data_IF_025455700657
#
_entry.id   IF_025455700657
#
_cell.length_a   1.000
_cell.length_b   1.000
_cell.length_c   1.000
_cell.angle_alpha   90.00
_cell.angle_beta   90.00
_cell.angle_gamma   90.00
#
_symmetry.space_group_name_H-M   'P 1'
#
loop_
_entity.id
_entity.type
_entity.pdbx_description
1 polymer ?
#
# COMPACT_ATOMS: atom_id res chain seq x y z
N UNK A 1 12.42 -18.58 -3.63
CA UNK A 1 11.88 -18.12 -2.07
C UNK A 1 11.32 -16.37 -2.69
N UNK A 2 12.09 -15.67 -3.98
CA UNK A 2 11.44 -14.93 -5.09
C UNK A 2 10.12 -14.68 -4.76
N UNK A 3 8.85 -15.90 -4.66
CA UNK A 3 7.58 -16.42 -5.20
C UNK A 3 6.88 -15.33 -4.24
N UNK A 4 7.11 -14.70 -2.81
CA UNK A 4 6.44 -14.54 -1.91
C UNK A 4 5.89 -12.98 -2.76
N UNK A 5 6.80 -12.16 -2.67
CA UNK A 5 6.66 -11.05 -2.92
C UNK A 5 6.27 -10.64 -4.49
N UNK A 6 6.41 -11.33 -5.54
CA UNK A 6 5.90 -11.39 -6.98
C UNK A 6 4.59 -12.19 -6.66
N UNK A 7 3.98 -13.09 -5.72
CA UNK A 7 2.45 -12.54 -5.82
C UNK A 7 1.84 -11.95 -4.90
N UNK A 8 2.63 -10.93 -4.05
CA UNK A 8 2.26 -10.01 -3.64
C UNK A 8 2.01 -8.68 -4.49
N UNK A 9 2.62 -8.38 -5.58
CA UNK A 9 2.85 -7.83 -6.55
C UNK A 9 2.03 -8.35 -7.71
N UNK A 10 1.48 -9.35 -7.96
CA UNK A 10 0.15 -10.01 -8.78
C UNK A 10 -1.11 -9.39 -8.17
N UNK A 11 -1.29 -9.58 -7.11
CA UNK A 11 -2.48 -9.36 -6.08
C UNK A 11 -2.92 -8.02 -6.39
N UNK A 12 -1.73 -7.49 -5.79
CA UNK A 12 -1.64 -5.41 -6.15
C UNK A 12 -1.80 -5.43 -7.44
N UNK A 13 -1.61 -5.75 -8.51
CA UNK A 13 -2.10 -5.49 -10.04
C UNK A 13 -3.47 -5.91 -10.53
N UNK A 14 -4.08 -6.94 -9.72
CA UNK A 14 -4.98 -7.17 -9.70
C UNK A 14 -6.79 -6.40 -9.43
N UNK A 15 -5.76 -5.82 -8.04
CA UNK A 15 -7.08 -5.22 -7.33
C UNK A 15 -6.79 -3.52 -8.18
N UNK A 16 -5.91 -3.40 -8.38
CA UNK A 16 -5.49 -1.87 -9.36
C UNK A 16 -6.64 -2.00 -10.67
N UNK A 17 -6.52 -3.09 -11.16
CA UNK A 17 -7.18 -3.43 -12.21
C UNK A 17 -8.54 -3.09 -12.28
N UNK A 18 -8.92 -4.16 -10.92
CA UNK A 18 -10.69 -4.33 -10.89
C UNK A 18 -10.83 -2.77 -10.40
N UNK A 19 -10.02 -2.17 -9.80
CA UNK A 19 -10.59 -0.43 -9.63
C UNK A 19 -10.76 0.11 -10.85
N UNK A 20 -9.70 0.48 -11.45
CA UNK A 20 -9.57 0.55 -12.98
C UNK A 20 -11.02 0.24 -13.60
N UNK A 21 -11.64 -0.83 -13.37
CA UNK A 21 -13.06 -1.46 -13.78
C UNK A 21 -14.07 -0.60 -13.42
N UNK A 22 -14.38 0.55 -12.41
CA UNK A 22 -15.09 1.27 -12.04
C UNK A 22 -15.17 2.47 -12.97
N UNK A 23 -14.19 2.91 -13.23
CA UNK A 23 -14.29 3.87 -14.23
C UNK A 23 -15.00 3.59 -15.12
N UNK A 24 -14.70 1.94 -16.26
CA UNK A 24 -15.45 1.67 -17.14
C UNK A 24 -16.97 1.24 -17.02
N UNK A 25 -17.14 0.85 -16.32
CA UNK A 25 -18.68 0.79 -15.54
C UNK A 25 -19.26 2.17 -15.30
N UNK A 26 -18.92 3.50 -14.91
CA UNK A 26 -19.23 4.59 -14.60
C UNK A 26 -19.52 5.18 -16.21
N UNK A 27 -18.83 4.49 -16.86
CA UNK A 27 -18.66 5.03 -18.51
C UNK A 27 -19.80 4.79 -18.85
N UNK A 28 -19.96 3.16 -18.59
CA UNK A 28 -21.12 2.70 -19.28
C UNK A 28 -22.44 3.39 -19.13
N UNK A 29 -22.84 3.36 -17.38
CA UNK A 29 -23.46 3.94 -17.40
C UNK A 29 -24.30 4.97 -17.70
N UNK A 30 -23.02 5.90 -17.97
CA UNK A 30 -23.41 7.54 -18.17
C UNK A 30 -24.29 7.49 -19.67
N UNK A 31 -23.74 6.29 -20.49
CA UNK A 31 -24.85 6.23 -22.19
C UNK A 31 -26.27 5.77 -21.65
N UNK A 32 -26.69 5.23 -20.38
CA UNK A 32 -27.82 5.00 -20.09
C UNK A 32 -28.66 5.98 -19.64
N UNK A 33 -28.74 6.97 -19.68
CA UNK A 33 -29.46 7.97 -19.46
C UNK A 33 -30.38 8.36 -18.41
N UNK A 34 -29.60 7.37 -17.15
CA UNK A 34 -30.26 7.30 -16.42
C UNK A 34 -30.39 8.85 -14.65
N UNK A 35 -31.70 9.30 -14.28
CA UNK A 35 -31.77 10.58 -13.47
C UNK A 35 -31.00 10.53 -12.37
N UNK A 36 -29.80 10.29 -12.20
CA UNK A 36 -28.78 9.22 -10.99
C UNK A 36 -27.47 9.77 -11.45
N UNK A 37 -27.03 10.51 -10.16
CA UNK A 37 -25.44 10.58 -10.31
C UNK A 37 -24.75 9.14 -10.39
N UNK A 38 -23.90 9.08 -11.06
CA UNK A 38 -22.62 7.78 -10.32
C UNK A 38 -21.46 7.93 -9.87
N UNK A 39 -21.37 9.25 -9.43
CA UNK A 39 -19.80 9.54 -9.00
C UNK A 39 -19.12 8.88 -7.88
N UNK A 40 -19.92 8.18 -7.07
CA UNK A 40 -19.80 7.07 -5.49
C UNK A 40 -19.36 6.08 -6.49
N UNK A 41 -19.47 5.91 -7.76
CA UNK A 41 -18.18 4.43 -8.44
C UNK A 41 -17.02 5.54 -8.32
N UNK A 42 -16.96 6.63 -9.33
CA UNK A 42 -15.58 7.16 -9.28
C UNK A 42 -14.71 7.23 -7.67
N UNK A 43 -15.45 7.44 -6.76
CA UNK A 43 -14.98 7.55 -5.44
C UNK A 43 -14.72 6.22 -4.53
N UNK A 44 -15.07 5.05 -5.49
CA UNK A 44 -14.91 3.47 -4.78
C UNK A 44 -13.67 3.75 -5.86
N UNK A 45 -13.60 3.47 -6.89
CA UNK A 45 -12.10 3.49 -7.76
C UNK A 45 -10.92 4.02 -6.73
N UNK A 46 -10.98 5.58 -6.02
CA UNK A 46 -10.11 6.21 -5.67
C UNK A 46 -9.75 5.04 -3.85
N UNK A 47 -10.98 4.97 -3.47
CA UNK A 47 -11.15 4.12 -2.01
C UNK A 47 -10.31 2.63 -2.49
N UNK A 48 -10.49 1.87 -3.66
CA UNK A 48 -9.86 0.91 -3.19
C UNK A 48 -8.79 0.55 -4.44
N UNK A 49 -7.86 1.76 -4.93
CA UNK A 49 -6.49 2.26 -5.92
C UNK A 49 -5.59 2.10 -4.59
N UNK A 50 -6.30 3.30 -3.09
CA UNK A 50 -5.40 3.08 -1.96
C UNK A 50 -5.29 2.20 -1.23
N UNK A 51 -6.73 1.22 -1.26
CA UNK A 51 -6.56 0.14 -0.26
C UNK A 51 -5.71 -0.88 -0.70
N UNK A 52 -5.48 -0.93 -2.23
CA UNK A 52 -4.74 -2.12 -2.94
C UNK A 52 -3.23 -1.39 -2.74
N UNK A 53 -2.36 0.10 -2.30
CA UNK A 53 -1.40 0.07 -2.35
C UNK A 53 -1.07 -0.23 -1.20
N UNK A 54 -2.37 0.46 0.01
CA UNK A 54 -1.79 -0.16 1.27
C UNK A 54 -1.66 -1.73 1.51
N UNK A 55 -2.63 -2.19 1.09
CA UNK A 55 -2.31 -3.98 1.56
C UNK A 55 -1.02 -4.93 0.76
N UNK A 56 -0.84 -3.95 -0.33
CA UNK A 56 0.70 -4.05 -0.95
C UNK A 56 1.91 -4.30 -0.60
N UNK A 57 1.86 -2.94 0.75
CA UNK A 57 2.62 -2.47 1.42
C UNK A 57 2.80 -3.01 2.82
N UNK A 58 1.90 -3.23 3.18
CA UNK A 58 1.47 -4.50 4.22
C UNK A 58 2.01 -6.09 3.34
N UNK A 59 2.54 -6.27 2.61
CA UNK A 59 2.64 -7.76 2.52
C UNK A 59 3.85 -7.61 1.79
N UNK A 60 4.47 -6.75 1.46
CA UNK A 60 6.04 -6.53 1.15
C UNK A 60 6.97 -6.59 2.52
N UNK A 61 6.24 -6.04 3.38
CA UNK A 61 6.97 -5.90 4.44
C UNK A 61 6.93 -7.05 5.65
N UNK A 62 5.73 -7.38 5.39
CA UNK A 62 5.66 -8.65 6.10
C UNK A 62 6.43 -9.84 6.16
N UNK A 63 6.35 -9.76 4.34
CA UNK A 63 6.74 -11.29 3.65
C UNK A 63 8.10 -10.62 4.21
N UNK A 64 9.36 -9.51 3.61
CA UNK A 64 10.62 -9.60 3.63
C UNK A 64 10.79 -9.37 5.61
N UNK A 65 10.13 -9.03 6.63
CA UNK A 65 10.68 -9.75 7.90
C UNK A 65 10.72 -10.69 7.79
N UNK A 66 9.80 -11.31 7.58
CA UNK A 66 9.97 -13.36 7.23
C UNK A 66 11.14 -13.75 6.42
N UNK A 67 11.46 -13.36 5.72
CA UNK A 67 12.62 -13.31 4.96
C UNK A 67 14.07 -13.09 5.69
N UNK A 68 13.75 -12.24 6.33
CA UNK A 68 14.90 -11.69 7.39
C UNK A 68 14.99 -12.78 8.69
N UNK A 69 14.23 -13.19 8.99
CA UNK A 69 13.53 -14.24 10.31
C UNK A 69 14.16 -15.70 9.83
N UNK A 70 14.14 -15.98 8.37
CA UNK A 70 14.61 -17.26 7.59
C UNK A 70 15.91 -16.91 7.28
N UNK A 71 17.02 -16.32 7.90
CA UNK A 71 18.17 -15.80 7.15
C UNK A 71 18.15 -15.98 5.64
N UNK A 72 16.76 -15.55 4.71
CA UNK A 72 17.16 -14.79 3.60
C UNK A 72 17.61 -13.75 3.14
N UNK A 73 17.36 -12.94 3.53
CA UNK A 73 17.61 -11.19 4.09
C UNK A 73 18.66 -10.75 4.85
N UNK A 74 19.13 -9.92 4.27
CA UNK A 74 20.10 -8.94 5.33
C UNK A 74 19.53 -8.51 6.35
N UNK A 75 19.90 -8.49 7.93
CA UNK A 75 18.79 -7.34 8.89
C UNK A 75 19.17 -5.97 8.46
N UNK A 76 18.31 -5.32 8.99
CA UNK A 76 17.78 -3.94 9.21
C UNK A 76 18.20 -3.49 10.31
N UNK A 77 18.47 -2.41 10.78
CA UNK A 77 18.91 -1.46 12.23
C UNK A 77 17.38 -1.58 12.35
N UNK A 78 16.34 -1.39 11.71
CA UNK A 78 15.25 -1.20 11.84
C UNK A 78 14.20 -2.40 12.42
N UNK A 79 14.77 -3.46 11.53
CA UNK A 79 14.53 -4.92 12.07
C UNK A 79 14.86 -5.62 13.26
N UNK A 80 16.30 -5.04 13.81
CA UNK A 80 16.81 -5.41 14.59
C UNK A 80 16.19 -4.47 16.12
N UNK A 81 15.95 -3.03 15.77
CA UNK A 81 14.93 -2.81 16.88
C UNK A 81 13.65 -2.60 17.25
N UNK A 82 13.20 -3.92 16.40
CA UNK A 82 11.86 -4.59 16.72
C UNK A 82 11.96 -4.67 18.01
N UNK A 83 10.64 -4.56 18.95
CA UNK A 83 10.52 -5.32 20.05
C UNK A 83 9.21 -6.53 19.86
N UNK A 84 9.28 -7.75 20.45
CA UNK A 84 8.02 -8.83 20.43
C UNK A 84 7.85 -8.83 21.78
N UNK A 85 6.64 -9.63 22.09
CA UNK A 85 6.08 -9.33 23.54
C UNK A 85 6.68 -10.55 23.82
N UNK A 86 6.89 -10.66 25.21
CA UNK A 86 7.18 -11.92 25.80
C UNK A 86 6.58 -13.34 25.79
N UNK A 87 5.46 -13.09 25.62
CA UNK A 87 4.30 -14.64 24.46
C UNK A 87 4.91 -15.29 23.71
N UNK A 88 5.23 -13.98 22.60
CA UNK A 88 5.92 -14.00 21.23
C UNK A 88 6.82 -15.14 21.76
N UNK A 89 8.09 -14.99 22.28
CA UNK A 89 9.21 -15.52 22.55
C UNK A 89 8.82 -16.88 23.21
N UNK A 90 8.18 -16.96 24.00
CA UNK A 90 7.90 -18.22 24.48
C UNK A 90 6.99 -19.18 23.53
N UNK A 91 6.79 -18.45 22.90
CA UNK A 91 5.26 -19.75 21.92
C UNK A 91 6.73 -19.64 20.67
N UNK A 92 7.93 -18.82 19.68
CA UNK A 92 8.86 -19.29 19.27
C UNK A 92 9.73 -20.66 19.99
N UNK A 93 9.98 -20.46 21.23
CA UNK A 93 10.94 -21.27 21.80
C UNK A 93 10.51 -22.83 21.83
N UNK A 94 8.51 -22.98 22.34
CA UNK A 94 7.96 -24.02 22.05
C UNK A 94 7.51 -24.58 20.80
N UNK A 95 7.40 -23.56 19.56
CA UNK A 95 7.10 -24.26 18.28
C UNK A 95 7.76 -25.58 17.97
N UNK A 96 6.93 -26.47 17.89
CA UNK A 96 7.09 -28.26 17.60
C UNK A 96 6.62 -28.43 16.47
N UNK A 97 5.43 -27.71 16.62
CA UNK A 97 4.27 -28.32 15.22
C UNK A 97 3.97 -28.00 14.47
N UNK A 98 4.48 -26.31 14.59
CA UNK A 98 4.29 -25.50 13.65
C UNK A 98 5.62 -24.95 13.46
N UNK A 99 5.41 -24.00 12.10
CA UNK A 99 7.09 -23.81 11.71
C UNK A 99 7.64 -22.10 12.82
N UNK A 100 8.07 -21.96 13.06
CA UNK A 100 8.79 -20.70 13.40
C UNK A 100 8.49 -19.27 13.02
N UNK A 101 8.63 -19.90 11.60
CA UNK A 101 8.66 -18.51 10.73
C UNK A 101 6.99 -18.40 10.23
N UNK A 102 6.00 -19.43 10.74
CA UNK A 102 4.47 -19.05 10.76
C UNK A 102 4.24 -18.18 12.32
N UNK A 103 4.81 -18.79 13.21
CA UNK A 103 4.24 -17.36 14.82
C UNK A 103 5.04 -16.57 14.99
N UNK A 104 5.99 -16.26 14.25
CA UNK A 104 7.30 -15.02 13.80
C UNK A 104 5.99 -13.88 12.91
N UNK A 105 5.72 -14.78 12.06
CA UNK A 105 4.84 -13.76 10.74
C UNK A 105 3.47 -13.10 11.55
N UNK A 106 3.02 -14.21 12.22
CA UNK A 106 1.75 -13.95 12.88
C UNK A 106 1.74 -12.79 13.80
N UNK A 107 3.05 -12.84 14.31
CA UNK A 107 3.76 -11.70 15.57
C UNK A 107 3.35 -10.25 14.73
N UNK A 108 4.18 -10.66 13.63
CA UNK A 108 4.27 -9.34 12.54
C UNK A 108 3.37 -8.94 12.06
N UNK A 109 2.21 -9.50 11.71
CA UNK A 109 0.71 -9.05 11.14
C UNK A 109 0.18 -8.29 11.82
N UNK A 110 0.50 -9.24 13.13
CA UNK A 110 -0.73 -8.64 14.34
C UNK A 110 -0.28 -7.40 14.74
N UNK A 111 1.04 -6.95 14.60
CA UNK A 111 1.70 -5.29 14.76
C UNK A 111 1.36 -4.33 13.81
N UNK A 112 1.65 -4.70 12.66
CA UNK A 112 1.79 -4.67 11.43
C UNK A 112 0.06 -3.96 11.22
N UNK A 113 -0.72 -4.79 11.76
CA UNK A 113 -2.42 -4.69 10.93
C UNK A 113 -3.04 -3.02 11.43
N UNK A 114 -1.97 -2.53 12.17
CA UNK A 114 -3.26 -1.30 12.80
C UNK A 114 -2.44 0.03 12.00
N UNK A 115 -1.61 0.14 11.16
CA UNK A 115 -0.84 0.78 10.70
C UNK A 115 -1.24 0.92 9.16
N UNK A 116 -1.84 1.89 8.76
CA UNK A 116 -1.84 2.50 7.41
C UNK A 116 -1.10 2.81 6.64
N UNK A 117 0.05 2.11 5.49
CA UNK A 117 1.48 2.32 4.71
C UNK A 117 0.65 2.87 3.11
N UNK A 118 0.22 4.30 3.49
CA UNK A 118 -0.26 5.10 2.40
C UNK A 118 0.45 6.93 2.42
N UNK A 119 0.58 7.56 3.89
CA UNK A 119 1.42 8.48 3.63
C UNK A 119 2.89 7.67 3.20
N UNK A 120 3.53 9.07 2.83
CA UNK A 120 4.66 8.66 2.91
C UNK A 120 6.29 8.84 3.56
N UNK A 121 5.65 9.00 4.93
CA UNK A 121 6.87 8.74 5.63
C UNK A 121 6.41 7.36 6.53
N UNK A 122 4.85 6.90 6.32
CA UNK A 122 4.74 6.07 6.92
C UNK A 122 5.54 4.58 6.19
N UNK A 123 5.18 4.67 4.55
CA UNK A 123 5.80 3.79 3.84
C UNK A 123 6.99 3.51 4.06
N UNK A 124 7.76 4.70 4.32
CA UNK A 124 9.29 4.85 4.52
C UNK A 124 9.68 3.86 5.82
N UNK A 125 8.98 4.52 6.71
CA UNK A 125 9.74 3.74 7.93
C UNK A 125 8.95 2.04 7.55
N UNK A 126 7.98 1.65 6.95
CA UNK A 126 7.50 0.52 6.67
C UNK A 126 8.84 -0.49 5.85
N UNK A 127 9.04 -0.07 5.12
CA UNK A 127 10.03 -0.06 3.93
C UNK A 127 11.52 -0.24 5.23
N UNK A 128 11.87 0.51 5.83
CA UNK A 128 13.28 0.38 6.62
C UNK A 128 13.03 -1.05 7.66
N UNK A 129 12.02 -2.02 7.82
CA UNK A 129 12.28 -3.29 7.86
C UNK A 129 12.82 -4.01 6.90
N UNK A 130 12.67 -3.63 5.51
CA UNK A 130 13.18 -4.69 4.85
C UNK A 130 14.45 -3.89 3.79
N UNK A 131 14.97 -3.16 3.97
CA UNK A 131 15.49 -2.37 2.87
C UNK A 131 16.10 -1.37 4.17
N UNK A 132 17.88 -1.30 3.67
CA UNK A 132 18.29 -0.45 4.75
C UNK A 132 18.62 0.71 3.70
N UNK A 133 18.09 1.21 3.08
CA UNK A 133 18.25 2.52 2.18
C UNK A 133 17.73 3.97 3.00
N UNK A 134 19.00 5.30 3.32
CA UNK A 134 18.28 5.65 3.67
C UNK A 134 17.45 7.41 2.69
N UNK A 135 18.00 7.26 1.74
CA UNK A 135 17.22 7.76 0.71
C UNK A 135 16.09 6.84 -0.25
N UNK A 136 15.21 6.30 0.76
CA UNK A 136 14.08 5.46 0.04
C UNK A 136 13.43 6.34 -1.78
N UNK A 137 12.74 7.06 -0.66
CA UNK A 137 12.04 8.08 -1.72
C UNK A 137 12.89 8.78 -3.07
N UNK A 138 13.80 8.98 -3.04
CA UNK A 138 14.68 9.67 -3.88
C UNK A 138 14.71 8.60 -4.88
N UNK A 139 15.20 7.06 -4.31
CA UNK A 139 15.84 6.14 -5.65
C UNK A 139 14.28 5.43 -6.20
N UNK A 140 13.33 5.98 -5.06
CA UNK A 140 11.27 5.46 -6.29
C UNK A 140 11.03 6.69 -6.55
N UNK A 141 11.79 7.55 -6.50
CA UNK A 141 11.01 9.04 -7.31
C UNK A 141 12.54 9.02 -8.79
N UNK A 142 13.44 8.69 -8.55
CA UNK A 142 14.14 8.41 -9.74
C UNK A 142 13.60 7.46 -11.08
N UNK A 143 13.56 6.08 -10.54
CA UNK A 143 12.39 5.12 -11.42
C UNK A 143 10.96 5.81 -11.83
N UNK A 144 10.47 6.54 -11.12
CA UNK A 144 9.63 7.26 -12.06
C UNK A 144 9.50 8.77 -12.43
N UNK A 145 10.95 8.70 -12.71
CA UNK A 145 11.36 10.02 -13.66
C UNK A 145 10.37 11.24 -12.96
N UNK A 146 10.59 11.24 -11.96
CA UNK A 146 10.18 12.27 -11.08
C UNK A 146 10.74 12.91 -10.05
N UNK A 147 10.59 13.80 -9.29
CA UNK A 147 11.42 14.93 -7.95
C UNK A 147 10.74 14.12 -6.60
N UNK A 148 11.62 13.91 -5.76
CA UNK A 148 11.31 13.46 -4.46
C UNK A 148 10.02 14.04 -3.95
N UNK A 149 10.24 15.23 -3.70
CA UNK A 149 8.86 16.11 -3.32
C UNK A 149 7.80 16.00 -4.05
N UNK A 150 7.48 16.20 -5.29
CA UNK A 150 6.29 15.47 -6.20
C UNK A 150 5.77 14.09 -6.03
N UNK A 151 6.73 13.11 -5.80
CA UNK A 151 6.25 11.52 -5.70
C UNK A 151 5.09 11.95 -4.06
N UNK A 152 6.47 12.28 -3.14
CA UNK A 152 5.74 12.14 -2.26
C UNK A 152 4.50 13.20 -1.81
N UNK A 153 4.41 14.18 -2.98
CA UNK A 153 3.45 15.60 -2.05
C UNK A 153 1.79 14.73 -2.87
N UNK A 154 2.00 14.31 -4.15
CA UNK A 154 0.93 13.54 -5.19
C UNK A 154 0.34 11.93 -4.00
N UNK A 155 1.23 11.57 -3.39
CA UNK A 155 0.94 10.32 -2.61
C UNK A 155 -0.22 11.43 -1.12
N UNK A 156 0.48 12.09 -0.34
CA UNK A 156 -0.29 13.15 0.09
C UNK A 156 -1.56 13.39 -0.47
N UNK A 157 -1.95 14.33 -1.41
CA UNK A 157 -2.78 14.38 -1.85
C UNK A 157 -4.13 13.69 -2.12
N UNK A 158 -3.42 12.56 -3.13
CA UNK A 158 -4.11 11.13 -2.58
C UNK A 158 -4.74 10.64 -1.04
N UNK A 159 -4.08 10.45 -0.48
CA UNK A 159 -4.30 9.95 0.75
C UNK A 159 -5.20 11.18 1.54
N UNK A 160 -4.90 12.30 1.22
CA UNK A 160 -6.21 13.66 1.70
C UNK A 160 -7.83 13.19 0.84
N UNK A 161 -7.53 12.95 -0.14
CA UNK A 161 -8.48 12.90 -1.29
C UNK A 161 -9.42 11.18 -0.74
N UNK A 162 -8.66 10.16 -0.95
CA UNK A 162 -9.04 9.43 0.29
C UNK A 162 -10.09 9.54 1.41
N UNK A 163 -9.00 9.72 2.46
CA UNK A 163 -9.81 10.33 3.43
C UNK A 163 -10.88 11.49 3.71
N UNK A 164 -11.08 12.31 3.15
CA UNK A 164 -12.41 12.84 2.68
C UNK A 164 -13.24 12.37 2.00
N UNK A 165 -13.26 11.06 1.16
CA UNK A 165 -14.38 10.08 0.90
C UNK A 165 -14.32 9.00 2.23
N UNK A 166 -13.76 8.51 2.55
CA UNK A 166 -14.26 7.58 3.82
C UNK A 166 -14.58 8.40 5.20
N UNK A 167 -13.84 9.55 5.56
CA UNK A 167 -13.97 9.60 6.97
C UNK A 167 -15.52 10.86 6.46
N UNK A 168 -14.93 12.04 5.80
CA UNK A 168 -15.52 13.32 5.88
C UNK A 168 -16.93 13.35 4.91
N UNK A 169 -17.05 12.52 4.21
CA UNK A 169 -18.25 11.69 3.39
C UNK A 169 -18.62 12.40 2.01
N UNK A 170 -17.06 13.38 1.64
CA UNK A 170 -16.37 13.85 0.86
C UNK A 170 -17.22 14.98 0.55
N UNK A 171 -17.41 15.87 1.80
CA UNK A 171 -18.16 16.60 1.63
C UNK A 171 -17.17 18.00 2.20
N UNK A 172 -17.47 19.44 1.33
CA UNK A 172 -16.75 20.49 1.33
C UNK A 172 -17.27 21.54 2.72
N UNK A 173 -16.79 21.27 3.65
CA UNK A 173 -17.58 22.12 5.19
C UNK A 173 -17.82 23.13 5.06
N UNK A 174 -17.49 24.10 3.63
CA UNK A 174 -18.23 25.37 3.43
C UNK A 174 -19.07 25.32 3.13
N UNK A 175 -19.28 24.63 2.04
CA UNK A 175 -20.56 24.92 1.17
C UNK A 175 -21.17 23.55 1.40
N UNK A 176 -21.17 22.85 1.94
CA UNK A 176 -21.85 21.65 2.39
C UNK A 176 -22.41 20.30 1.36
N UNK A 177 -21.64 20.81 0.11
CA UNK A 177 -21.73 20.19 -0.96
C UNK A 177 -20.16 18.86 -1.17
N UNK A 178 -21.31 17.75 -1.84
CA UNK A 178 -19.86 16.90 -2.14
C UNK A 178 -18.73 17.51 -3.35
N UNK A 179 -17.61 17.16 -3.06
CA UNK A 179 -16.09 17.68 -3.59
C UNK A 179 -16.47 17.03 -5.25
N UNK A 180 -16.15 17.74 -6.23
CA UNK A 180 -16.16 17.31 -7.17
C UNK A 180 -15.33 16.37 -7.85
N UNK A 181 -15.32 15.36 -8.37
CA UNK A 181 -14.87 13.90 -9.03
C UNK A 181 -15.01 14.10 -10.90
N UNK A 182 -13.93 13.92 -11.15
CA UNK A 182 -13.77 13.26 -12.29
C UNK A 182 -13.11 11.88 -12.81
N UNK A 183 -13.44 11.50 -13.73
CA UNK A 183 -13.15 10.34 -13.90
C UNK A 183 -11.05 10.26 -14.74
N UNK A 184 -10.54 11.46 -14.96
CA UNK A 184 -9.56 11.94 -15.51
C UNK A 184 -8.32 11.84 -14.19
N UNK A 185 -8.95 12.41 -12.99
CA UNK A 185 -8.22 12.09 -11.92
C UNK A 185 -8.16 10.92 -11.06
N UNK A 186 -9.25 10.06 -11.56
CA UNK A 186 -9.41 9.00 -10.71
C UNK A 186 -8.59 8.10 -11.50
N UNK A 187 -8.47 7.97 -12.86
CA UNK A 187 -7.32 7.03 -13.34
C UNK A 187 -5.89 7.42 -13.19
N UNK A 188 -5.85 9.21 -12.94
CA UNK A 188 -4.14 9.51 -12.72
C UNK A 188 -4.16 8.92 -11.58
N UNK A 189 -4.59 9.00 -10.39
CA UNK A 189 -4.35 8.43 -8.75
C UNK A 189 -4.09 7.01 -9.40
N UNK A 190 -4.91 6.06 -9.85
CA UNK A 190 -4.59 4.83 -10.02
C UNK A 190 -3.53 4.39 -10.94
N UNK A 191 -3.27 5.12 -11.72
CA UNK A 191 -1.67 4.93 -12.69
C UNK A 191 -0.60 5.29 -11.89
N UNK A 192 -0.71 6.87 -11.00
CA UNK A 192 0.27 6.94 -10.02
C UNK A 192 0.75 6.11 -8.82
N UNK A 193 -0.08 5.64 -8.67
CA UNK A 193 -0.32 4.05 -7.22
C UNK A 193 0.29 3.01 -7.87
N UNK A 194 -0.12 2.44 -9.18
CA UNK A 194 0.23 1.49 -9.99
C UNK A 194 1.53 1.27 -9.88
N UNK A 195 2.14 2.49 -10.29
CA UNK A 195 2.94 3.00 -10.81
C UNK A 195 4.42 3.05 -9.80
N UNK A 196 4.11 3.65 -8.40
CA UNK A 196 4.90 3.90 -7.35
C UNK A 196 5.19 2.40 -6.46
N UNK A 197 3.84 1.73 -6.22
CA UNK A 197 4.01 0.40 -5.73
C UNK A 197 4.62 -0.45 -7.13
N UNK A 198 4.84 -0.79 -8.45
CA UNK A 198 5.73 -1.29 -9.13
C UNK A 198 7.15 -0.97 -9.03
N UNK A 199 7.53 0.21 -8.83
CA UNK A 199 9.08 1.12 -8.38
C UNK A 199 9.79 0.28 -7.12
N UNK A 200 8.36 0.63 -5.97
CA UNK A 200 8.72 0.24 -4.51
C UNK A 200 9.22 -1.09 -4.96
N UNK A 201 8.38 -2.25 -5.64
CA UNK A 201 8.67 -3.44 -5.40
C UNK A 201 10.01 -4.04 -6.46
N UNK A 202 10.35 -3.22 -7.75
CA UNK A 202 11.50 -3.69 -8.23
C UNK A 202 13.08 -3.65 -7.55
N UNK A 203 12.81 -1.64 -6.29
CA UNK A 203 13.99 -2.03 -5.67
C UNK A 203 13.94 -2.54 -4.52
N UNK A 204 12.71 -3.23 -3.70
CA UNK A 204 13.14 -4.30 -2.77
C UNK A 204 12.58 -5.89 -3.10
N UNK A 205 12.57 -5.92 -4.04
CA UNK A 205 11.91 -7.84 -4.24
C UNK A 205 12.99 -8.54 -4.21
N UNK A 206 14.44 -8.28 -4.16
CA UNK A 206 15.48 -8.81 -4.26
C UNK A 206 15.87 -8.80 -2.78
N UNK A 207 16.29 -10.19 -2.20
CA UNK A 207 16.62 -9.88 -1.14
C UNK A 207 18.75 -9.64 -0.89
N UNK A 208 19.00 -8.26 -0.45
CA UNK A 208 19.97 -7.62 -0.37
C UNK A 208 21.01 -8.78 1.20
#
# INVERSE_FOLDING_TARGET
MVSGMRSALTLFKENIEQAKQLSSLYEYLLTKKFPLSFDDILRSQVVYTVSAFDKFMHDLIRIGMVEIFSGIRSKTPRYLSETISIEVCLDLESATILPKEYVFEQAVFNKLKSIAYQDPNKVAEGLSYIWNEKQKWKKIAINMSMNENEVKTKLKLIVSRRNAIVHEADIDPITGKKYLINRDDCDTITDFLNSCGQEIFNLVSLPE
#
